data_IF_894059513136
#
_entry.id   IF_894059513136
#
_cell.length_a   1.000
_cell.length_b   1.000
_cell.length_c   1.000
_cell.angle_alpha   90.00
_cell.angle_beta   90.00
_cell.angle_gamma   90.00
#
_symmetry.space_group_name_H-M   'P 1'
#
loop_
_entity.id
_entity.type
_entity.pdbx_description
1 polymer ?
#
# COMPACT_ATOMS: atom_id res chain seq x y z
N UNK A 1 -25.69 -5.88 -17.36
CA UNK A 1 -26.21 -4.45 -18.12
C UNK A 1 -25.04 -3.92 -18.88
N UNK A 2 -25.49 -4.48 -20.28
CA UNK A 2 -23.98 -3.92 -21.21
C UNK A 2 -24.45 -2.56 -21.37
N UNK A 3 -23.33 -1.25 -21.77
CA UNK A 3 -21.78 -1.56 -21.58
C UNK A 3 -21.82 -1.55 -19.89
N UNK A 4 -21.00 -2.45 -19.54
CA UNK A 4 -20.48 -2.41 -18.27
C UNK A 4 -18.83 -1.12 -18.58
N UNK A 5 -19.24 -0.03 -17.44
CA UNK A 5 -18.88 1.29 -17.38
C UNK A 5 -17.95 0.89 -16.39
N UNK A 6 -16.69 1.27 -16.29
CA UNK A 6 -15.72 1.42 -15.40
C UNK A 6 -15.71 2.67 -14.16
N UNK A 7 -15.04 2.70 -13.06
CA UNK A 7 -14.83 3.72 -12.43
C UNK A 7 -13.35 4.18 -12.71
N UNK A 8 -13.12 5.52 -12.47
CA UNK A 8 -11.47 5.95 -12.24
C UNK A 8 -10.71 5.01 -11.68
N UNK A 9 -11.59 4.29 -10.89
CA UNK A 9 -10.67 3.26 -9.46
C UNK A 9 -10.48 2.00 -10.20
N UNK A 10 -11.54 1.84 -11.11
CA UNK A 10 -11.97 0.27 -11.54
C UNK A 10 -10.55 -0.08 -12.80
N UNK A 11 -10.32 1.26 -13.19
CA UNK A 11 -9.15 1.53 -14.70
C UNK A 11 -7.71 1.43 -13.77
N UNK A 12 -7.27 2.24 -13.05
CA UNK A 12 -6.85 2.21 -12.64
C UNK A 12 -6.19 0.43 -11.65
N UNK A 13 -7.27 -0.13 -11.11
CA UNK A 13 -7.40 -1.59 -10.97
C UNK A 13 -6.74 -2.23 -12.25
N UNK A 14 -7.44 -2.26 -13.08
CA UNK A 14 -7.43 -2.95 -14.82
C UNK A 14 -5.45 -2.52 -15.25
N UNK A 15 -5.33 -1.48 -14.87
CA UNK A 15 -3.92 -1.16 -15.15
C UNK A 15 -2.78 -1.75 -14.22
N UNK A 16 -2.87 -1.66 -13.13
CA UNK A 16 -2.13 -2.31 -11.97
C UNK A 16 -1.89 -3.74 -11.83
N UNK A 17 -3.12 -4.72 -12.37
CA UNK A 17 -3.36 -6.13 -12.32
C UNK A 17 -2.54 -6.70 -13.45
N UNK A 18 -2.72 -5.47 -14.63
CA UNK A 18 -2.22 -5.97 -16.14
C UNK A 18 -0.65 -5.76 -16.16
N UNK A 19 -0.30 -4.75 -15.18
CA UNK A 19 1.30 -4.56 -14.70
C UNK A 19 1.68 -6.43 -14.42
N UNK A 20 1.02 -6.70 -13.45
CA UNK A 20 1.38 -8.25 -12.47
C UNK A 20 1.50 -9.23 -13.98
N UNK A 21 0.33 -9.08 -14.65
CA UNK A 21 0.07 -9.74 -16.25
C UNK A 21 1.26 -9.45 -17.16
N UNK A 22 1.94 -8.75 -17.57
CA UNK A 22 3.09 -8.39 -18.21
C UNK A 22 4.52 -9.04 -17.50
N UNK A 23 4.41 -8.72 -16.21
CA UNK A 23 5.51 -9.46 -15.18
C UNK A 23 5.58 -10.60 -15.66
N UNK A 24 4.59 -11.21 -15.91
CA UNK A 24 4.51 -12.85 -15.99
C UNK A 24 4.72 -13.53 -17.11
N UNK A 25 3.85 -12.25 -18.44
CA UNK A 25 4.43 -12.58 -19.60
C UNK A 25 6.15 -12.83 -20.00
N UNK A 26 6.63 -11.68 -19.29
CA UNK A 26 7.87 -11.24 -19.63
C UNK A 26 8.97 -11.89 -19.02
N UNK A 27 8.58 -12.93 -18.56
CA UNK A 27 9.16 -13.44 -17.62
C UNK A 27 9.83 -14.98 -18.76
N UNK A 28 10.87 -14.51 -18.46
CA UNK A 28 12.15 -15.52 -19.38
C UNK A 28 13.13 -16.38 -18.69
N UNK A 29 12.76 -17.46 -18.04
CA UNK A 29 13.68 -18.32 -16.87
C UNK A 29 13.93 -19.77 -17.42
N UNK A 30 14.78 -20.46 -16.83
CA UNK A 30 15.33 -21.58 -17.59
C UNK A 30 14.68 -22.59 -17.00
N UNK A 31 14.57 -22.56 -15.47
CA UNK A 31 13.88 -23.37 -14.73
C UNK A 31 12.52 -22.44 -13.90
N UNK A 32 11.73 -23.30 -14.25
CA UNK A 32 10.49 -22.95 -13.69
C UNK A 32 10.49 -23.21 -12.08
N UNK A 33 11.36 -23.41 -11.24
CA UNK A 33 11.58 -23.14 -9.89
C UNK A 33 11.84 -22.09 -9.31
N UNK A 34 12.77 -21.34 -10.37
CA UNK A 34 13.39 -19.88 -9.75
C UNK A 34 12.15 -18.71 -10.36
N UNK A 35 11.10 -18.97 -10.78
CA UNK A 35 10.22 -18.41 -11.27
C UNK A 35 9.40 -17.18 -10.59
N UNK A 36 9.60 -17.73 -9.31
CA UNK A 36 9.41 -16.68 -8.26
C UNK A 36 9.22 -15.12 -8.10
N UNK A 37 8.55 -14.31 -7.79
CA UNK A 37 8.27 -13.59 -8.00
C UNK A 37 8.61 -12.60 -6.06
N UNK A 38 9.94 -12.51 -6.34
CA UNK A 38 9.98 -11.71 -3.91
C UNK A 38 8.99 -10.46 -4.05
N UNK A 39 8.91 -10.78 -2.74
CA UNK A 39 7.32 -10.34 -1.82
C UNK A 39 7.66 -9.08 -2.04
N UNK A 40 8.99 -8.29 -1.73
CA UNK A 40 9.16 -7.16 -1.57
C UNK A 40 9.03 -6.60 -2.93
N UNK A 41 9.51 -6.92 -4.12
CA UNK A 41 9.04 -6.53 -5.59
C UNK A 41 8.04 -6.84 -5.97
N UNK A 42 7.11 -7.73 -5.87
CA UNK A 42 6.12 -7.79 -6.88
C UNK A 42 5.05 -6.99 -7.09
N UNK A 43 5.11 -5.62 -6.68
CA UNK A 43 3.95 -4.93 -6.72
C UNK A 43 4.96 -3.55 -7.65
N UNK A 44 6.16 -3.80 -7.68
CA UNK A 44 7.25 -2.93 -8.88
C UNK A 44 6.22 -2.75 -10.09
N UNK A 45 5.75 -3.76 -11.02
CA UNK A 45 5.49 -3.95 -12.30
C UNK A 45 4.06 -3.02 -12.32
N UNK A 46 2.99 -3.58 -11.31
CA UNK A 46 2.09 -3.15 -11.09
C UNK A 46 1.63 -1.67 -10.99
N UNK A 47 2.37 -1.30 -9.80
CA UNK A 47 2.30 0.38 -9.55
C UNK A 47 2.71 1.11 -10.85
N UNK A 48 4.04 0.77 -11.54
CA UNK A 48 4.40 1.44 -12.43
C UNK A 48 3.47 1.51 -13.92
N UNK A 49 2.90 0.22 -13.94
CA UNK A 49 1.56 0.69 -15.03
C UNK A 49 0.37 1.92 -13.97
N UNK A 50 -0.10 1.68 -13.34
CA UNK A 50 -0.91 2.49 -12.67
C UNK A 50 -0.37 4.22 -13.05
N UNK A 51 0.77 4.28 -12.87
CA UNK A 51 1.14 6.09 -13.76
C UNK A 51 0.54 6.28 -15.25
N UNK A 52 0.33 5.39 -15.98
CA UNK A 52 -0.48 5.23 -17.17
C UNK A 52 -1.45 5.43 -17.54
N UNK A 53 -2.41 5.35 -16.51
CA UNK A 53 -3.82 5.32 -16.30
C UNK A 53 -4.08 6.96 -16.69
N UNK A 54 -3.95 7.85 -16.17
CA UNK A 54 -3.98 9.65 -16.56
C UNK A 54 -3.21 9.88 -17.64
N UNK A 55 -2.10 9.28 -18.13
CA UNK A 55 -1.27 10.10 -19.07
C UNK A 55 -2.58 9.89 -20.52
N UNK A 56 -2.41 11.67 -20.76
CA UNK A 56 -2.86 11.90 -21.62
C UNK A 56 -3.23 11.53 -23.06
N UNK A 57 -2.27 11.10 -23.72
CA UNK A 57 -2.21 10.34 -24.77
C UNK A 57 -3.17 8.85 -24.93
N UNK A 58 -2.56 8.31 -23.60
CA UNK A 58 -3.59 6.77 -22.94
C UNK A 58 -4.91 6.72 -22.85
N UNK A 59 -5.10 8.24 -22.21
CA UNK A 59 -6.47 8.31 -21.96
C UNK A 59 -7.48 8.72 -23.06
N UNK A 60 -6.92 9.02 -24.31
CA UNK A 60 -7.40 9.25 -25.93
C UNK A 60 -7.56 7.93 -26.53
N UNK A 61 -6.96 7.04 -26.34
CA UNK A 61 -7.20 5.75 -26.18
C UNK A 61 -8.58 4.83 -25.60
N UNK A 62 -8.18 4.92 -24.67
CA UNK A 62 -9.12 4.48 -23.67
C UNK A 62 -10.52 4.90 -23.30
N UNK A 63 -10.02 6.33 -22.78
CA UNK A 63 -11.56 7.10 -21.66
C UNK A 63 -12.05 7.62 -23.29
N UNK A 64 -13.25 7.06 -23.72
CA UNK A 64 -14.00 7.37 -24.48
C UNK A 64 -15.60 7.18 -23.83
N UNK A 65 -16.56 7.93 -24.51
CA UNK A 65 -17.68 8.04 -23.85
C UNK A 65 -18.83 7.01 -24.98
N UNK A 66 -19.15 6.07 -24.06
CA UNK A 66 -19.46 4.74 -24.76
C UNK A 66 -20.48 4.88 -25.77
N UNK A 67 -21.16 6.11 -25.93
CA UNK A 67 -22.62 6.26 -26.62
C UNK A 67 -21.69 7.23 -28.01
N UNK A 68 -21.04 7.95 -27.61
CA UNK A 68 -20.53 8.66 -28.74
C UNK A 68 -19.00 8.85 -29.30
N UNK A 69 -18.43 7.79 -28.40
CA UNK A 69 -17.21 7.84 -28.79
C UNK A 69 -16.40 9.05 -28.26
N UNK A 70 -17.00 10.24 -27.70
CA UNK A 70 -16.05 10.98 -27.66
C UNK A 70 -14.92 11.27 -26.79
N UNK A 71 -13.66 11.07 -26.55
CA UNK A 71 -12.67 11.37 -25.58
C UNK A 71 -12.86 12.29 -24.38
N UNK A 72 -12.84 11.97 -23.20
CA UNK A 72 -12.56 12.85 -22.25
C UNK A 72 -12.15 13.84 -21.69
N UNK A 73 -13.37 15.05 -21.68
CA UNK A 73 -12.72 16.17 -21.79
C UNK A 73 -11.81 16.78 -20.93
N UNK A 74 -10.23 17.63 -21.67
CA UNK A 74 -9.33 18.15 -20.91
C UNK A 74 -9.56 18.60 -19.69
N UNK A 75 -10.48 19.12 -19.23
CA UNK A 75 -10.80 19.67 -18.08
C UNK A 75 -11.37 19.36 -17.22
N UNK A 76 -11.27 17.72 -17.37
CA UNK A 76 -11.89 16.74 -16.56
C UNK A 76 -10.99 16.19 -16.17
N UNK A 77 -9.70 16.16 -16.73
CA UNK A 77 -8.28 15.44 -16.85
C UNK A 77 -7.77 16.10 -15.12
N UNK A 78 -7.57 17.38 -15.53
CA UNK A 78 -7.15 18.36 -14.89
C UNK A 78 -7.77 18.56 -13.40
N UNK A 79 -9.20 18.27 -13.61
CA UNK A 79 -9.72 18.32 -12.48
C UNK A 79 -9.21 16.79 -11.52
N UNK A 80 -9.22 16.30 -12.36
CA UNK A 80 -9.05 14.40 -11.83
C UNK A 80 -7.22 14.49 -11.03
N UNK A 81 -6.73 15.30 -12.18
CA UNK A 81 -5.08 15.71 -11.28
C UNK A 81 -5.09 16.45 -10.10
N UNK A 82 -6.15 17.70 -10.20
CA UNK A 82 -6.09 18.22 -8.46
C UNK A 82 -6.93 17.59 -7.60
N UNK A 83 -7.58 16.49 -7.97
CA UNK A 83 -8.72 15.98 -6.72
C UNK A 83 -7.22 14.99 -6.21
N UNK A 84 -6.85 14.22 -7.15
CA UNK A 84 -5.74 13.34 -6.22
C UNK A 84 -4.46 13.85 -5.43
N UNK A 85 -3.97 15.25 -6.06
CA UNK A 85 -3.30 16.16 -4.93
C UNK A 85 -3.50 16.42 -3.66
N UNK A 86 -5.13 16.47 -3.60
CA UNK A 86 -5.88 16.72 -2.27
C UNK A 86 -5.69 15.84 -1.29
N UNK A 87 -5.21 16.19 -0.12
CA UNK A 87 -5.20 15.64 1.12
C UNK A 87 -4.11 14.40 1.12
N UNK A 88 -3.11 14.96 0.30
CA UNK A 88 -1.82 13.64 0.06
C UNK A 88 -1.16 13.74 1.45
N UNK A 89 -1.19 15.23 1.67
CA UNK A 89 -0.31 14.76 3.50
C UNK A 89 -0.64 13.80 4.52
N UNK A 90 -2.09 14.14 4.35
CA UNK A 90 -3.01 12.99 5.16
C UNK A 90 -3.00 11.61 5.42
N UNK A 91 -3.43 11.22 3.65
CA UNK A 91 -3.08 9.99 3.21
C UNK A 91 -1.44 8.96 3.29
N UNK A 92 -0.91 9.91 3.49
CA UNK A 92 0.79 9.12 3.20
C UNK A 92 0.91 9.49 4.59
N UNK A 93 0.43 9.79 5.39
CA UNK A 93 0.52 10.11 6.96
C UNK A 93 0.22 8.77 7.76
N UNK A 94 -1.34 8.75 7.22
CA UNK A 94 -2.31 7.50 8.20
C UNK A 94 -1.18 6.37 7.05
N UNK A 95 -0.87 6.08 5.43
CA UNK A 95 -0.24 5.24 5.31
C UNK A 95 1.06 4.83 6.34
N UNK A 96 1.91 5.88 6.38
CA UNK A 96 3.25 5.68 6.96
C UNK A 96 3.34 5.37 8.44
N UNK A 97 1.66 5.19 9.08
CA UNK A 97 1.65 5.07 10.51
C UNK A 97 1.62 3.58 10.70
N UNK A 98 0.65 2.80 9.60
CA UNK A 98 0.69 1.42 9.34
C UNK A 98 2.50 0.73 9.07
N UNK A 99 3.08 1.23 8.67
CA UNK A 99 4.76 0.90 8.12
C UNK A 99 5.59 1.03 9.72
N UNK A 100 5.31 2.39 10.50
CA UNK A 100 5.74 2.62 11.31
C UNK A 100 5.68 1.29 12.53
N UNK A 101 4.27 1.14 12.66
CA UNK A 101 3.81 0.13 13.82
C UNK A 101 4.58 -1.21 13.21
N UNK A 102 4.40 -1.11 12.07
CA UNK A 102 5.03 -2.57 11.28
C UNK A 102 6.58 -3.05 11.56
N UNK A 103 7.36 -1.70 11.59
CA UNK A 103 8.70 -1.80 11.51
C UNK A 103 9.14 -2.07 13.49
N UNK A 104 7.85 -1.39 14.28
CA UNK A 104 8.53 -1.31 15.45
C UNK A 104 8.23 -2.71 16.07
N UNK A 105 7.55 -3.56 15.70
CA UNK A 105 7.01 -5.30 15.68
C UNK A 105 7.66 -5.50 15.42
N UNK A 106 8.36 -5.55 14.33
CA UNK A 106 9.57 -6.59 13.67
C UNK A 106 10.90 -5.58 14.39
N UNK A 107 10.67 -4.93 14.93
CA UNK A 107 12.18 -4.56 15.35
C UNK A 107 12.53 -5.14 16.80
N UNK A 108 11.27 -5.50 17.44
CA UNK A 108 11.76 -5.94 19.03
C UNK A 108 12.42 -6.93 18.68
N UNK A 109 13.86 -7.14 19.68
CA UNK A 109 14.83 -7.40 19.46
C UNK A 109 14.91 -8.62 20.64
N UNK A 110 14.96 -10.06 20.18
CA UNK A 110 14.36 -11.39 20.69
C UNK A 110 15.57 -11.85 21.33
N UNK A 111 15.94 -10.87 22.41
CA UNK A 111 16.70 -11.76 23.48
C UNK A 111 15.56 -11.77 25.00
N UNK A 112 14.46 -12.31 24.20
CA UNK A 112 13.16 -12.37 25.14
C UNK A 112 13.00 -13.52 25.67
N UNK A 113 14.17 -14.49 25.10
CA UNK A 113 13.49 -16.13 26.14
C UNK A 113 13.63 -15.91 27.44
N UNK A 114 14.72 -14.92 27.72
CA UNK A 114 14.64 -14.91 28.97
C UNK A 114 14.66 -13.48 30.22
N UNK A 115 13.97 -12.90 29.18
CA UNK A 115 13.71 -11.11 29.73
C UNK A 115 12.44 -10.52 29.49
N UNK A 116 12.43 -10.01 30.79
CA UNK A 116 10.83 -9.22 31.51
C UNK A 116 10.72 -8.06 30.57
N UNK A 117 11.58 -7.76 29.65
CA UNK A 117 11.62 -6.37 29.21
C UNK A 117 12.19 -6.64 27.28
N UNK A 118 11.21 -6.61 26.26
CA UNK A 118 11.28 -5.89 24.91
C UNK A 118 12.05 -4.80 24.62
N UNK A 119 13.26 -4.06 23.99
CA UNK A 119 13.53 -3.29 23.80
C UNK A 119 13.44 -2.36 22.49
N UNK A 120 13.01 -1.30 22.12
CA UNK A 120 12.74 -0.81 20.77
C UNK A 120 14.13 -0.77 20.03
N UNK A 121 14.44 -0.50 18.86
CA UNK A 121 15.53 -0.49 18.08
C UNK A 121 16.17 0.89 18.15
N UNK A 122 15.76 1.88 18.93
CA UNK A 122 15.85 2.98 19.05
C UNK A 122 16.43 3.18 21.07
N UNK A 123 16.48 2.45 21.40
CA UNK A 123 17.14 1.97 22.99
C UNK A 123 16.40 2.78 23.96
N UNK A 124 15.44 3.67 23.28
CA UNK A 124 14.57 4.62 24.44
C UNK A 124 12.97 3.78 25.22
N UNK A 125 12.76 3.04 24.76
CA UNK A 125 11.61 2.65 25.46
C UNK A 125 11.64 0.90 25.44
N UNK A 126 11.51 0.51 27.12
CA UNK A 126 11.14 -1.17 27.03
C UNK A 126 10.24 -1.14 27.46
N UNK A 127 9.53 -2.45 26.34
CA UNK A 127 8.61 -2.97 26.57
C UNK A 127 8.28 -3.92 27.69
N UNK A 128 7.14 -4.22 28.42
CA UNK A 128 6.75 -5.41 29.32
C UNK A 128 6.26 -6.47 27.98
N UNK A 129 7.30 -7.71 28.92
CA UNK A 129 7.48 -9.31 27.88
C UNK A 129 5.87 -9.77 27.92
N UNK A 130 4.70 -9.14 28.45
CA UNK A 130 3.39 -9.13 28.56
C UNK A 130 3.15 -7.73 28.00
N UNK A 131 3.35 -7.87 26.74
CA UNK A 131 2.92 -6.82 25.63
C UNK A 131 1.34 -6.35 25.27
N UNK A 132 0.83 -5.37 26.11
CA UNK A 132 -0.49 -4.91 25.62
C UNK A 132 -0.48 -4.45 24.27
N UNK A 133 -1.26 -5.35 23.46
CA UNK A 133 -0.92 -4.78 22.02
C UNK A 133 -1.35 -3.19 21.37
N UNK A 134 -2.40 -2.83 22.32
CA UNK A 134 -3.19 -1.38 22.69
C UNK A 134 -2.55 -0.73 23.12
N UNK A 135 -1.62 -0.44 23.85
CA UNK A 135 -0.28 0.59 24.60
C UNK A 135 0.60 0.42 23.89
N UNK A 136 1.06 -0.67 23.12
CA UNK A 136 2.49 -0.41 22.50
C UNK A 136 1.94 0.54 21.02
N UNK A 137 0.77 0.04 20.33
CA UNK A 137 0.19 0.83 19.57
C UNK A 137 0.19 2.21 19.86
N UNK A 138 -0.36 2.63 20.73
CA UNK A 138 -0.29 3.93 20.77
C UNK A 138 0.85 4.69 21.46
N UNK A 139 1.79 3.77 21.91
CA UNK A 139 3.28 4.43 22.30
C UNK A 139 3.70 4.64 21.03
N UNK A 140 3.79 3.66 20.27
CA UNK A 140 4.78 3.62 18.44
C UNK A 140 3.98 4.86 18.17
N UNK A 141 2.91 5.06 17.56
CA UNK A 141 2.05 6.14 17.25
C UNK A 141 2.38 7.34 17.79
N UNK A 142 2.11 7.37 18.97
CA UNK A 142 2.18 8.63 19.88
C UNK A 142 3.23 9.40 19.69
N UNK A 143 4.50 8.72 19.90
CA UNK A 143 5.73 8.98 19.46
C UNK A 143 5.89 9.40 18.43
N UNK A 144 5.34 9.65 17.26
CA UNK A 144 5.33 9.96 16.04
C UNK A 144 4.40 11.08 15.64
N UNK A 145 3.76 11.46 16.45
CA UNK A 145 2.73 12.80 17.06
C UNK A 145 1.25 12.21 15.93
N UNK A 146 0.25 10.82 16.57
CA UNK A 146 -0.28 10.53 15.85
C UNK A 146 -1.17 10.67 17.82
N UNK A 147 -2.57 11.84 17.09
CA UNK A 147 -3.07 11.96 18.48
C UNK A 147 -3.74 10.76 18.45
N UNK A 148 -4.14 11.04 20.14
CA UNK A 148 -4.52 9.50 20.82
C UNK A 148 -6.05 9.10 20.91
N UNK A 149 -6.64 10.31 20.02
CA UNK A 149 -8.16 10.48 19.67
C UNK A 149 -8.13 9.73 18.02
N UNK A 150 -7.26 9.69 17.22
CA UNK A 150 -7.33 8.67 16.15
C UNK A 150 -7.16 7.64 15.77
N UNK A 151 -7.08 6.27 15.69
CA UNK A 151 -6.95 5.19 15.47
C UNK A 151 -5.92 4.96 14.34
N UNK A 152 -5.20 4.13 14.70
CA UNK A 152 -4.65 3.60 13.21
C UNK A 152 -5.51 3.03 12.25
N UNK A 153 -5.38 3.16 10.99
CA UNK A 153 -6.07 2.55 9.72
C UNK A 153 -5.94 1.17 10.07
N UNK A 154 -4.47 0.60 10.20
CA UNK A 154 -4.38 -0.77 10.72
C UNK A 154 -4.00 -0.75 11.83
N UNK A 155 -5.28 -1.54 12.59
CA UNK A 155 -4.74 -2.07 14.28
C UNK A 155 -4.11 -3.33 14.08
N UNK A 156 -3.10 -3.64 14.84
CA UNK A 156 -2.47 -4.73 14.88
C UNK A 156 -3.24 -6.24 14.96
N UNK A 157 -4.68 -6.20 15.64
CA UNK A 157 -5.66 -7.34 15.37
C UNK A 157 -6.25 -7.64 14.32
N UNK A 158 -6.35 -6.73 13.54
CA UNK A 158 -6.62 -7.07 11.77
C UNK A 158 -5.42 -6.68 11.04
N UNK A 159 -4.09 -6.26 11.19
CA UNK A 159 -3.02 -6.11 10.22
C UNK A 159 -2.44 -7.50 9.86
N UNK A 160 -3.26 -8.05 9.18
CA UNK A 160 -2.98 -9.64 8.58
C UNK A 160 -1.50 -9.54 7.48
N UNK A 161 -1.75 -8.32 6.92
CA UNK A 161 -0.14 -8.25 6.09
C UNK A 161 0.94 -8.19 6.81
N UNK A 162 1.18 -7.27 8.24
CA UNK A 162 2.10 -7.52 9.02
C UNK A 162 2.49 -9.19 9.73
N UNK A 163 1.41 -9.29 10.38
CA UNK A 163 1.45 -11.26 11.21
C UNK A 163 1.11 -11.79 10.43
N UNK A 164 0.84 -11.93 8.92
CA UNK A 164 1.07 -13.03 8.28
C UNK A 164 0.86 -12.72 6.60
N UNK A 165 1.00 -14.19 5.60
CA UNK A 165 0.70 -13.57 4.20
C UNK A 165 2.16 -13.50 3.65
N UNK A 166 3.44 -13.58 4.25
CA UNK A 166 4.57 -13.64 3.79
C UNK A 166 5.08 -12.18 2.70
N UNK A 167 4.59 -11.60 3.63
CA UNK A 167 5.21 -9.92 3.06
C UNK A 167 6.07 -9.88 4.23
N UNK A 168 6.79 -10.21 5.49
CA UNK A 168 7.21 -10.09 6.17
C UNK A 168 8.57 -11.32 6.18
#
# INVERSE_FOLDING_TARGET
AQPALLSVYEANTLFHEFGHGLHGLFRDVHYSGVSGVPRDFVELPSQVMEHWVFEPEVLKVYAKHYQTGEVIPAELIEKLDKSGKYGQGFATTEYLAASYLDMDFHAISGDAADKKVIKFVDQTNNVPANLNVMDFEQQTLGRRGLLKQIPSRYRTTYFNHTMGGGYT
#
